data_IF_046391834991
#
_entry.id   IF_046391834991
#
_cell.length_a   1.000
_cell.length_b   1.000
_cell.length_c   1.000
_cell.angle_alpha   90.00
_cell.angle_beta   90.00
_cell.angle_gamma   90.00
#
_symmetry.space_group_name_H-M   'P 1'
#
loop_
_entity.id
_entity.type
_entity.pdbx_description
1 polymer ?
#
# COMPACT_ATOMS: atom_id res chain seq x y z
N UNK A 1 7.48 8.72 26.08
CA UNK A 1 6.57 8.16 25.37
C UNK A 1 5.88 7.34 26.43
N UNK A 2 4.60 7.13 26.55
CA UNK A 2 3.60 6.33 27.40
C UNK A 2 3.52 5.08 26.70
N UNK A 3 3.30 3.98 27.09
CA UNK A 3 3.14 2.69 26.61
C UNK A 3 0.97 2.53 26.27
N UNK A 4 0.82 3.73 26.92
CA UNK A 4 -0.68 4.03 26.57
C UNK A 4 -0.78 4.67 25.12
N UNK A 5 -0.02 5.87 24.95
CA UNK A 5 -0.12 7.13 23.76
C UNK A 5 0.43 6.13 22.79
N UNK A 6 1.42 5.33 22.96
CA UNK A 6 1.81 4.31 21.19
C UNK A 6 0.75 3.45 21.24
N UNK A 7 -0.02 2.75 21.63
CA UNK A 7 -1.24 2.15 22.04
C UNK A 7 -2.49 3.02 21.35
N UNK A 8 -2.77 4.60 21.61
CA UNK A 8 -3.51 5.20 20.66
C UNK A 8 -3.40 5.38 19.46
N UNK A 9 -1.85 5.67 19.10
CA UNK A 9 -1.35 6.25 17.78
C UNK A 9 -1.46 5.28 17.09
N UNK A 10 -1.57 3.86 17.30
CA UNK A 10 -1.51 2.51 16.65
C UNK A 10 -2.92 2.21 16.29
N UNK A 11 -3.51 2.80 17.58
CA UNK A 11 -5.40 1.96 17.09
C UNK A 11 -5.73 3.39 16.20
N UNK A 12 -4.85 4.68 16.46
CA UNK A 12 -5.39 6.10 15.35
C UNK A 12 -5.01 5.48 13.88
N UNK A 13 -3.85 4.62 13.53
CA UNK A 13 -3.27 4.37 12.72
C UNK A 13 -4.25 2.77 11.99
N UNK A 14 -4.29 2.61 12.56
CA UNK A 14 -5.33 1.26 12.04
C UNK A 14 -6.81 1.64 12.06
N UNK A 15 -7.30 3.19 12.57
CA UNK A 15 -8.37 3.84 12.13
C UNK A 15 -8.82 4.82 10.97
N UNK A 16 -7.35 4.68 10.35
CA UNK A 16 -7.13 5.78 9.49
C UNK A 16 -7.45 5.07 8.05
N UNK A 17 -7.03 3.92 7.87
CA UNK A 17 -7.80 3.23 6.56
C UNK A 17 -8.93 2.60 7.03
N UNK A 18 -9.90 3.29 6.18
CA UNK A 18 -11.66 2.42 6.40
C UNK A 18 -11.17 1.62 6.10
N UNK A 19 -11.50 0.65 7.17
CA UNK A 19 -11.48 -0.89 7.38
C UNK A 19 -12.11 -1.75 6.05
N UNK A 20 -12.16 -1.60 4.93
CA UNK A 20 -13.18 -2.36 4.24
C UNK A 20 -12.07 -3.70 3.63
N UNK A 21 -10.58 -3.80 4.22
CA UNK A 21 -9.51 -4.96 4.34
C UNK A 21 -10.04 -5.33 5.58
N UNK A 22 -10.38 -5.07 6.76
CA UNK A 22 -10.38 -5.50 7.79
C UNK A 22 -11.82 -6.07 8.23
N UNK A 23 -12.57 -5.92 7.64
CA UNK A 23 -14.23 -6.59 7.39
C UNK A 23 -13.92 -7.89 7.09
N UNK A 24 -13.49 -8.63 8.37
CA UNK A 24 -13.74 -10.04 8.40
C UNK A 24 -14.59 -10.29 7.94
N UNK A 25 -14.67 -10.91 6.23
CA UNK A 25 -15.82 -11.08 5.70
C UNK A 25 -15.63 -12.68 6.70
N UNK A 26 -16.96 -12.18 7.41
CA UNK A 26 -17.44 -13.54 8.41
C UNK A 26 -18.03 -14.49 7.27
N UNK A 27 -17.32 -15.32 7.01
CA UNK A 27 -17.63 -16.16 5.63
C UNK A 27 -18.96 -17.45 5.67
N UNK A 28 -19.61 -17.00 7.48
CA UNK A 28 -20.89 -17.70 7.69
C UNK A 28 -22.05 -16.90 8.05
N UNK A 29 -21.81 -15.56 7.81
CA UNK A 29 -23.11 -14.56 7.95
C UNK A 29 -23.87 -14.25 6.85
N UNK A 30 -23.35 -13.72 5.84
CA UNK A 30 -23.96 -12.75 4.41
C UNK A 30 -24.66 -14.44 3.20
N UNK A 31 -24.21 -15.59 3.77
CA UNK A 31 -24.96 -16.50 3.17
C UNK A 31 -26.05 -17.38 3.94
N UNK A 32 -27.34 -16.32 3.83
CA UNK A 32 -28.50 -16.83 4.39
C UNK A 32 -28.71 -17.94 3.26
N UNK A 33 -28.69 -19.37 3.04
CA UNK A 33 -29.46 -20.39 1.65
C UNK A 33 -28.31 -19.94 0.95
N UNK A 34 -27.26 -19.96 0.46
CA UNK A 34 -27.04 -19.82 -0.31
C UNK A 34 -27.12 -18.16 -1.37
N UNK A 35 -27.71 -17.74 -1.01
CA UNK A 35 -28.19 -15.95 -1.67
C UNK A 35 -27.36 -14.65 -1.22
N UNK A 36 -27.16 -14.05 -2.11
CA UNK A 36 -26.75 -12.67 -1.31
C UNK A 36 -27.35 -11.58 -1.79
N UNK A 37 -26.94 -10.79 -0.89
CA UNK A 37 -28.04 -9.40 -0.83
C UNK A 37 -27.36 -8.43 -1.96
N UNK A 38 -27.79 -7.91 -3.17
CA UNK A 38 -27.51 -7.07 -4.05
C UNK A 38 -28.52 -5.57 -4.09
N UNK A 39 -27.31 -4.91 -4.35
CA UNK A 39 -28.06 -3.52 -4.29
C UNK A 39 -28.22 -3.31 -5.86
N UNK A 40 -29.85 -3.41 -6.64
CA UNK A 40 -29.89 -3.24 -8.04
C UNK A 40 -30.34 -1.69 -8.19
N UNK A 41 -30.01 -1.42 -9.13
CA UNK A 41 -30.32 0.06 -9.81
C UNK A 41 -30.99 -0.63 -10.98
N UNK A 42 -32.24 0.72 -10.85
CA UNK A 42 -33.33 0.59 -12.40
C UNK A 42 -32.55 1.86 -13.13
N UNK A 43 -32.95 1.68 -14.73
CA UNK A 43 -32.79 3.27 -15.28
C UNK A 43 -33.28 4.26 -14.93
N UNK A 44 -33.61 4.60 -13.50
CA UNK A 44 -33.98 5.88 -12.68
C UNK A 44 -33.70 6.06 -12.01
N UNK A 45 -32.62 5.35 -11.77
CA UNK A 45 -31.40 5.64 -10.38
C UNK A 45 -32.04 5.15 -8.94
N UNK A 46 -33.51 4.72 -8.84
CA UNK A 46 -33.53 4.09 -8.28
C UNK A 46 -32.99 2.87 -7.83
N UNK A 47 -32.72 2.13 -6.26
CA UNK A 47 -31.84 1.34 -5.84
C UNK A 47 -32.77 0.61 -4.23
N UNK A 48 -32.94 -0.88 -5.05
CA UNK A 48 -33.82 -1.83 -4.48
C UNK A 48 -32.80 -2.95 -3.61
N UNK A 49 -32.50 -3.20 -2.47
CA UNK A 49 -32.42 -4.66 -1.97
C UNK A 49 -32.81 -6.09 -2.59
N UNK A 50 -32.10 -7.08 -3.38
CA UNK A 50 -32.69 -7.90 -4.31
C UNK A 50 -31.79 -9.78 -3.54
N UNK A 51 -32.46 -10.13 -2.82
CA UNK A 51 -31.37 -11.39 -2.61
C UNK A 51 -31.67 -12.49 -3.92
N UNK A 52 -30.12 -12.11 -4.20
CA UNK A 52 -30.05 -12.78 -5.83
C UNK A 52 -28.96 -14.40 -5.62
N UNK A 53 -28.92 -15.61 -6.34
CA UNK A 53 -28.15 -16.62 -6.24
C UNK A 53 -27.37 -16.27 -7.90
N UNK A 54 -25.98 -16.93 -7.34
CA UNK A 54 -25.33 -17.07 -8.53
C UNK A 54 -26.26 -17.79 -9.74
N UNK A 55 -26.80 -19.09 -9.63
CA UNK A 55 -27.34 -19.12 -10.92
C UNK A 55 -28.93 -18.29 -11.25
N UNK A 56 -29.68 -17.28 -10.29
CA UNK A 56 -30.33 -16.66 -10.43
C UNK A 56 -29.71 -15.64 -11.86
N UNK A 57 -28.60 -14.98 -11.57
CA UNK A 57 -27.74 -13.96 -12.12
C UNK A 57 -26.80 -14.53 -13.55
N UNK A 58 -26.83 -15.76 -13.32
CA UNK A 58 -26.06 -16.48 -14.91
C UNK A 58 -27.77 -16.66 -15.62
N UNK A 59 -28.93 -17.13 -15.01
CA UNK A 59 -29.96 -17.49 -15.76
C UNK A 59 -30.42 -15.99 -16.05
N UNK A 60 -30.12 -14.77 -15.50
CA UNK A 60 -30.64 -13.18 -16.04
C UNK A 60 -29.78 -12.80 -16.85
N UNK A 61 -28.93 -13.41 -16.93
CA UNK A 61 -27.32 -12.62 -18.10
C UNK A 61 -27.79 -13.29 -19.14
N UNK A 62 -27.84 -15.43 -19.03
CA UNK A 62 -28.18 -15.62 -20.31
C UNK A 62 -29.70 -15.54 -21.20
N UNK A 63 -30.68 -15.14 -20.47
CA UNK A 63 -31.90 -14.35 -20.73
C UNK A 63 -31.75 -13.23 -21.54
N UNK A 64 -30.81 -12.19 -21.15
CA UNK A 64 -30.77 -11.00 -22.13
C UNK A 64 -29.55 -11.07 -23.07
N UNK A 65 -28.71 -12.43 -22.78
CA UNK A 65 -28.51 -12.73 -24.18
C UNK A 65 -29.18 -13.18 -25.10
N UNK A 66 -30.01 -14.33 -24.75
CA UNK A 66 -30.32 -15.08 -26.00
C UNK A 66 -31.74 -13.80 -26.50
N UNK A 67 -32.30 -12.42 -25.52
CA UNK A 67 -33.46 -11.87 -26.37
C UNK A 67 -32.27 -11.19 -27.75
N UNK A 68 -31.33 -11.08 -27.83
CA UNK A 68 -30.20 -10.54 -29.13
C UNK A 68 -30.43 -12.10 -30.44
N UNK A 69 -31.04 -11.60 -31.25
CA UNK A 69 -31.40 -12.65 -32.02
C UNK A 69 -30.46 -13.04 -33.19
N UNK A 70 -29.62 -13.62 -32.85
CA UNK A 70 -28.61 -13.41 -34.05
C UNK A 70 -28.86 -14.09 -35.05
N UNK A 71 -29.06 -13.49 -36.38
CA UNK A 71 -29.29 -13.46 -37.84
C UNK A 71 -28.89 -15.51 -38.52
N UNK A 72 -29.83 -16.00 -38.96
CA UNK A 72 -29.77 -17.43 -39.57
C UNK A 72 -28.42 -16.87 -40.32
N UNK A 73 -27.88 -18.29 -40.36
CA UNK A 73 -26.37 -18.77 -40.91
C UNK A 73 -26.79 -18.87 -42.05
N UNK A 74 -26.86 -17.47 -43.23
CA UNK A 74 -26.83 -17.85 -44.22
C UNK A 74 -26.10 -16.50 -45.09
N UNK A 75 -24.89 -16.33 -44.91
CA UNK A 75 -23.89 -15.71 -45.74
C UNK A 75 -22.53 -15.29 -45.31
N UNK A 76 -21.64 -15.58 -46.25
CA UNK A 76 -19.63 -14.81 -46.09
C UNK A 76 -18.92 -15.16 -45.12
N UNK A 77 -18.25 -16.05 -44.88
CA UNK A 77 -16.72 -15.80 -45.52
C UNK A 77 -15.86 -15.04 -44.52
N UNK A 78 -16.24 -14.17 -43.42
CA UNK A 78 -15.65 -14.18 -43.07
C UNK A 78 -14.86 -14.02 -41.16
N UNK A 79 -13.89 -14.17 -40.79
CA UNK A 79 -13.48 -14.39 -39.27
C UNK A 79 -14.32 -13.87 -38.44
N UNK A 80 -15.68 -14.67 -37.63
CA UNK A 80 -16.43 -14.63 -37.14
C UNK A 80 -16.15 -13.99 -35.33
N UNK A 81 -16.03 -13.25 -34.69
CA UNK A 81 -16.22 -12.46 -33.41
C UNK A 81 -16.70 -13.13 -32.52
N UNK A 82 -17.26 -14.32 -31.90
CA UNK A 82 -18.36 -14.96 -31.31
C UNK A 82 -17.48 -14.06 -29.82
N UNK A 83 -18.76 -13.22 -29.63
CA UNK A 83 -18.74 -12.48 -28.45
C UNK A 83 -18.95 -13.53 -26.92
N UNK A 84 -17.77 -13.61 -26.20
CA UNK A 84 -18.30 -15.08 -25.21
C UNK A 84 -19.24 -14.65 -24.42
N UNK A 85 -19.49 -16.32 -23.77
CA UNK A 85 -21.10 -15.78 -22.88
C UNK A 85 -20.64 -16.04 -21.16
N UNK A 86 -21.04 -15.43 -20.69
CA UNK A 86 -20.48 -15.42 -19.16
C UNK A 86 -20.52 -16.74 -18.77
N UNK A 87 -19.50 -17.56 -18.30
CA UNK A 87 -19.62 -18.47 -17.40
C UNK A 87 -19.70 -18.31 -16.09
N UNK A 88 -19.70 -20.09 -15.05
CA UNK A 88 -19.89 -19.91 -13.53
C UNK A 88 -18.34 -19.25 -13.25
N UNK A 89 -17.62 -19.47 -14.07
CA UNK A 89 -16.11 -19.60 -13.60
C UNK A 89 -15.73 -17.53 -13.44
N UNK A 90 -16.75 -16.48 -14.27
CA UNK A 90 -16.48 -15.10 -14.02
C UNK A 90 -17.29 -14.74 -13.03
N UNK A 91 -18.67 -15.27 -12.69
CA UNK A 91 -19.13 -14.98 -11.36
C UNK A 91 -18.51 -15.70 -10.00
N UNK A 92 -17.07 -16.28 -9.81
CA UNK A 92 -16.96 -16.93 -9.14
C UNK A 92 -15.72 -15.83 -8.57
N UNK A 93 -15.33 -14.71 -9.72
CA UNK A 93 -14.42 -13.51 -9.56
C UNK A 93 -14.94 -12.59 -8.40
N UNK A 94 -16.69 -12.40 -8.58
CA UNK A 94 -17.03 -11.21 -8.01
C UNK A 94 -17.40 -12.45 -6.36
N UNK A 95 -17.13 -13.53 -6.38
CA UNK A 95 -17.12 -13.63 -4.90
C UNK A 95 -15.69 -13.62 -3.73
N UNK A 96 -16.08 -13.02 -2.59
CA UNK A 96 -14.89 -12.83 -1.90
C UNK A 96 -14.29 -13.85 -0.99
N UNK A 97 -15.05 -15.41 -1.53
CA UNK A 97 -14.49 -16.46 -0.64
C UNK A 97 -13.79 -16.95 -1.94
N UNK A 98 -13.77 -17.02 -3.23
CA UNK A 98 -12.90 -17.39 -4.24
C UNK A 98 -11.53 -16.32 -4.78
N UNK A 99 -11.84 -15.21 -4.07
CA UNK A 99 -10.92 -14.10 -5.27
C UNK A 99 -9.20 -14.55 -4.45
N UNK A 100 -8.52 -15.16 -4.43
CA UNK A 100 -7.32 -15.93 -4.57
C UNK A 100 -6.40 -14.32 -4.13
N UNK A 101 -6.74 -13.61 -4.67
CA UNK A 101 -5.97 -12.25 -4.87
C UNK A 101 -7.70 -11.19 -4.84
N UNK A 102 -7.64 -10.29 -4.29
CA UNK A 102 -7.97 -8.88 -4.80
C UNK A 102 -8.30 -8.37 -5.53
N UNK A 103 -7.50 -8.82 -7.07
CA UNK A 103 -7.04 -7.98 -8.00
C UNK A 103 -8.14 -7.60 -8.66
N UNK A 104 -8.09 -5.89 -9.24
CA UNK A 104 -9.07 -5.52 -10.05
C UNK A 104 -9.32 -6.06 -11.20
N UNK A 105 -10.48 -6.38 -11.71
CA UNK A 105 -10.85 -6.71 -13.29
C UNK A 105 -12.40 -5.85 -13.70
N UNK A 106 -11.96 -6.13 -15.31
CA UNK A 106 -13.53 -5.62 -15.47
C UNK A 106 -13.43 -6.27 -16.72
N UNK A 107 -14.64 -7.27 -16.74
CA UNK A 107 -14.44 -8.31 -17.86
C UNK A 107 -16.00 -8.11 -18.68
N UNK A 108 -16.18 -7.49 -19.72
CA UNK A 108 -16.91 -7.79 -20.78
C UNK A 108 -17.00 -9.20 -21.52
N UNK A 109 -18.75 -9.24 -21.61
CA UNK A 109 -19.40 -10.71 -22.19
C UNK A 109 -20.12 -9.93 -22.71
N UNK A 110 -21.44 -11.03 -23.22
CA UNK A 110 -22.42 -10.79 -24.15
C UNK A 110 -23.34 -10.60 -23.32
N UNK A 111 -23.73 -9.10 -23.68
CA UNK A 111 -24.76 -8.23 -22.79
C UNK A 111 -24.66 -7.83 -21.06
N UNK A 112 -23.40 -8.27 -20.96
CA UNK A 112 -23.55 -8.03 -19.67
C UNK A 112 -21.41 -7.63 -18.98
N UNK A 113 -21.54 -6.42 -18.32
CA UNK A 113 -20.40 -6.01 -18.30
C UNK A 113 -19.81 -6.22 -16.47
N UNK A 114 -19.38 -7.03 -15.88
CA UNK A 114 -18.63 -7.61 -14.22
C UNK A 114 -17.34 -6.71 -14.29
N UNK A 115 -17.74 -6.08 -13.21
CA UNK A 115 -16.91 -5.11 -12.13
C UNK A 115 -16.42 -5.95 -11.08
N UNK A 116 -14.85 -6.23 -11.05
CA UNK A 116 -14.54 -6.79 -9.79
C UNK A 116 -13.19 -5.33 -8.90
N UNK A 117 -13.76 -4.29 -8.28
CA UNK A 117 -13.03 -3.66 -7.87
C UNK A 117 -13.33 -3.19 -6.19
N UNK A 118 -12.20 -3.75 -5.58
CA UNK A 118 -12.59 -4.19 -4.03
C UNK A 118 -12.76 -2.38 -3.70
N UNK A 119 -13.65 -1.70 -2.95
CA UNK A 119 -14.80 -2.68 -2.16
C UNK A 119 -16.11 -2.89 -3.00
N UNK A 120 -15.69 -2.63 -4.20
CA UNK A 120 -17.23 -2.57 -5.12
C UNK A 120 -17.51 -3.40 -6.42
N UNK A 121 -18.51 -4.30 -6.45
CA UNK A 121 -18.51 -5.04 -7.14
C UNK A 121 -19.59 -5.45 -7.98
N UNK A 122 -19.28 -4.94 -8.74
CA UNK A 122 -20.61 -4.96 -9.74
C UNK A 122 -20.98 -5.88 -11.17
N UNK A 123 -22.28 -6.14 -11.64
CA UNK A 123 -22.67 -6.70 -12.92
C UNK A 123 -23.63 -5.95 -13.40
N UNK A 124 -23.39 -4.86 -14.33
CA UNK A 124 -23.91 -4.34 -15.77
C UNK A 124 -24.52 -4.54 -16.60
N UNK A 125 -25.79 -4.43 -16.79
CA UNK A 125 -26.60 -5.00 -17.72
C UNK A 125 -27.18 -3.87 -18.70
N UNK A 126 -28.22 -4.08 -19.59
CA UNK A 126 -28.55 -3.03 -20.67
C UNK A 126 -29.65 -2.02 -20.06
N UNK A 127 -30.47 -2.14 -18.63
CA UNK A 127 -31.43 -2.30 -18.21
C UNK A 127 -31.43 -2.25 -16.59
N UNK A 128 -30.57 -2.78 -15.88
CA UNK A 128 -29.96 -2.74 -14.37
C UNK A 128 -28.89 -3.30 -14.36
N UNK A 129 -28.26 -2.82 -12.76
CA UNK A 129 -27.06 -3.02 -12.26
C UNK A 129 -27.24 -3.20 -10.77
N UNK A 130 -26.40 -4.11 -10.93
CA UNK A 130 -26.20 -5.41 -9.46
C UNK A 130 -24.84 -4.98 -9.15
N UNK A 131 -25.42 -4.69 -7.67
CA UNK A 131 -23.56 -4.27 -6.95
C UNK A 131 -24.07 -4.71 -5.80
N UNK A 132 -22.97 -5.79 -5.37
CA UNK A 132 -22.35 -6.59 -4.08
C UNK A 132 -21.58 -5.88 -3.64
N UNK A 133 -22.28 -5.44 -2.35
CA UNK A 133 -21.35 -4.78 -1.02
C UNK A 133 -20.76 -5.73 0.10
N UNK A 134 -20.13 -5.55 0.85
CA UNK A 134 -19.62 -5.84 2.00
C UNK A 134 -20.62 -5.48 3.48
N UNK A 135 -21.15 -6.42 4.26
CA UNK A 135 -22.12 -6.23 5.31
C UNK A 135 -21.18 -4.85 6.47
N UNK A 136 -22.21 -4.11 6.65
CA UNK A 136 -21.35 -2.92 7.26
C UNK A 136 -21.47 -1.91 6.74
N UNK A 137 -21.10 -1.45 5.31
CA UNK A 137 -20.53 -0.56 4.43
C UNK A 137 -21.87 0.77 3.99
N UNK A 138 -22.77 0.67 5.14
CA UNK A 138 -23.47 1.73 4.77
C UNK A 138 -23.04 2.77 4.52
N UNK A 139 -21.99 4.02 4.83
CA UNK A 139 -21.60 5.14 4.06
C UNK A 139 -20.83 4.74 2.63
N UNK A 140 -20.79 3.64 2.16
CA UNK A 140 -20.27 3.23 0.83
C UNK A 140 -21.58 2.90 0.24
N UNK A 141 -22.83 2.55 0.48
CA UNK A 141 -24.06 2.33 0.13
C UNK A 141 -24.68 3.68 -0.12
N UNK A 142 -24.43 4.60 0.52
CA UNK A 142 -24.91 6.16 0.53
C UNK A 142 -24.19 6.75 -0.33
N UNK A 143 -23.26 6.53 -0.64
CA UNK A 143 -22.30 7.66 -1.62
C UNK A 143 -22.65 6.86 -3.03
N UNK A 144 -22.29 5.31 -3.22
CA UNK A 144 -23.39 5.38 -4.79
C UNK A 144 -24.39 5.20 -4.96
N UNK A 145 -24.99 5.29 -4.21
CA UNK A 145 -26.28 5.72 -4.04
C UNK A 145 -26.47 7.53 -4.80
N UNK A 146 -26.34 8.02 -3.84
CA UNK A 146 -25.61 9.60 -4.31
C UNK A 146 -25.14 9.91 -6.20
N UNK A 147 -23.81 9.10 -6.00
CA UNK A 147 -23.25 8.94 -7.53
C UNK A 147 -24.07 8.23 -8.54
N UNK A 148 -24.61 7.50 -8.37
CA UNK A 148 -25.57 6.94 -9.48
C UNK A 148 -26.88 8.46 -9.27
N UNK A 149 -28.04 8.56 -8.42
CA UNK A 149 -28.67 9.55 -8.88
C UNK A 149 -28.45 11.03 -9.77
N UNK A 150 -26.80 11.50 -8.93
CA UNK A 150 -26.15 12.24 -9.75
C UNK A 150 -25.90 11.70 -11.31
N UNK A 151 -25.72 10.37 -11.51
CA UNK A 151 -24.63 10.59 -12.98
C UNK A 151 -26.48 9.89 -13.94
N UNK A 152 -27.22 9.63 -13.22
CA UNK A 152 -28.40 9.60 -14.46
C UNK A 152 -28.79 10.95 -14.79
N UNK A 153 -28.51 11.65 -13.70
CA UNK A 153 -29.50 12.90 -14.00
C UNK A 153 -28.31 13.97 -15.04
N UNK A 154 -27.47 13.36 -15.08
CA UNK A 154 -26.35 14.47 -16.08
C UNK A 154 -26.24 13.38 -17.49
N UNK A 155 -26.60 11.72 -17.19
CA UNK A 155 -26.45 11.43 -18.39
C UNK A 155 -27.34 10.91 -19.16
N UNK A 156 -28.39 12.53 -19.27
CA UNK A 156 -30.21 11.51 -20.09
C UNK A 156 -30.09 11.07 -21.33
N UNK A 157 -28.24 11.70 -22.08
CA UNK A 157 -28.01 11.14 -23.57
C UNK A 157 -27.61 10.02 -23.56
N UNK A 158 -26.98 9.53 -22.51
CA UNK A 158 -25.93 8.65 -22.57
C UNK A 158 -26.80 7.16 -22.40
N UNK A 159 -26.13 5.96 -22.53
CA UNK A 159 -26.99 4.48 -22.64
C UNK A 159 -26.66 4.40 -20.90
N UNK A 160 -27.33 4.06 -20.73
CA UNK A 160 -27.86 3.04 -19.24
C UNK A 160 -26.28 2.66 -18.39
N UNK A 161 -25.91 1.99 -19.21
CA UNK A 161 -24.77 0.93 -18.99
C UNK A 161 -23.41 1.91 -19.14
N UNK A 162 -23.12 2.73 -19.88
CA UNK A 162 -22.43 3.97 -19.49
C UNK A 162 -22.37 4.99 -18.23
N UNK A 163 -23.86 5.22 -18.00
CA UNK A 163 -23.74 5.86 -16.32
C UNK A 163 -23.76 5.34 -15.48
N UNK A 164 -24.21 3.84 -15.34
CA UNK A 164 -23.28 2.63 -14.89
C UNK A 164 -21.93 2.55 -14.03
N UNK A 165 -21.66 2.20 -15.54
CA UNK A 165 -19.86 2.09 -15.14
C UNK A 165 -19.12 3.05 -14.71
N UNK A 166 -19.87 4.53 -15.20
CA UNK A 166 -19.35 6.05 -15.00
C UNK A 166 -19.62 6.01 -13.07
N UNK A 167 -20.80 5.48 -13.04
CA UNK A 167 -20.83 5.78 -11.27
C UNK A 167 -20.51 4.84 -10.45
N UNK A 168 -19.80 3.88 -11.17
CA UNK A 168 -19.03 2.55 -10.28
C UNK A 168 -17.51 3.03 -10.21
N UNK A 169 -17.08 3.18 -11.37
CA UNK A 169 -15.61 3.84 -11.72
C UNK A 169 -15.88 5.08 -10.75
N UNK A 170 -16.69 5.99 -11.03
CA UNK A 170 -16.44 7.15 -9.87
C UNK A 170 -16.65 7.06 -8.58
N UNK A 171 -17.14 6.16 -7.96
CA UNK A 171 -17.76 5.73 -6.56
C UNK A 171 -16.15 5.29 -6.59
N UNK A 172 -15.46 4.32 -6.99
CA UNK A 172 -14.11 3.43 -6.84
C UNK A 172 -13.19 4.61 -6.61
N UNK A 173 -12.59 5.46 -7.61
CA UNK A 173 -11.99 6.86 -7.73
C UNK A 173 -12.16 7.07 -6.39
N UNK A 174 -13.05 7.72 -5.59
CA UNK A 174 -13.62 8.39 -4.56
C UNK A 174 -12.99 7.82 -3.42
N UNK A 175 -13.47 6.55 -3.54
CA UNK A 175 -12.96 5.99 -2.20
C UNK A 175 -11.63 5.83 -1.82
N UNK A 176 -10.95 5.85 -3.39
CA UNK A 176 -9.32 5.22 -3.17
C UNK A 176 -9.30 6.55 -3.05
N UNK A 177 -9.27 7.70 -3.34
CA UNK A 177 -8.73 9.32 -3.45
C UNK A 177 -9.23 9.96 -1.73
N UNK A 178 -9.99 9.17 -1.37
CA UNK A 178 -10.23 9.62 -0.18
C UNK A 178 -9.43 9.12 1.28
N UNK A 179 -9.19 7.57 1.12
CA UNK A 179 -8.04 6.74 1.74
C UNK A 179 -7.07 7.63 1.75
N UNK A 180 -6.56 7.86 0.35
CA UNK A 180 -4.93 8.72 0.29
C UNK A 180 -5.44 10.14 1.27
N UNK A 181 -6.54 10.84 0.75
CA UNK A 181 -6.39 12.07 1.71
C UNK A 181 -6.53 11.72 3.59
N UNK A 182 -6.63 10.62 3.58
CA UNK A 182 -6.66 10.35 5.74
C UNK A 182 -5.47 10.19 5.74
N UNK A 183 -4.60 9.12 4.94
CA UNK A 183 -3.13 8.50 5.45
C UNK A 183 -1.83 9.46 5.05
N UNK A 184 -2.02 10.36 3.93
CA UNK A 184 -1.03 10.99 2.64
C UNK A 184 -0.84 12.04 4.38
N UNK A 185 -1.32 13.03 4.81
CA UNK A 185 -1.09 13.78 5.78
C UNK A 185 -0.25 13.53 7.15
N UNK A 186 -1.01 12.24 8.08
CA UNK A 186 -0.32 11.71 8.92
C UNK A 186 0.77 10.76 8.26
N UNK A 187 1.03 10.29 7.18
CA UNK A 187 2.54 10.04 6.68
C UNK A 187 3.32 11.02 6.89
N UNK A 188 3.24 12.01 6.12
CA UNK A 188 4.17 13.22 5.90
C UNK A 188 4.51 13.88 7.45
N UNK A 189 3.74 13.84 7.81
CA UNK A 189 3.89 14.22 9.83
C UNK A 189 4.39 13.43 10.58
N UNK A 190 4.82 12.13 10.25
CA UNK A 190 5.37 11.18 10.79
C UNK A 190 6.84 11.19 10.05
N UNK A 191 6.82 11.10 9.01
CA UNK A 191 8.09 11.40 8.22
C UNK A 191 8.85 12.70 8.71
N UNK A 192 8.28 14.14 8.65
CA UNK A 192 9.10 14.96 9.09
C UNK A 192 9.11 15.24 10.72
N UNK A 193 8.58 14.29 11.65
CA UNK A 193 9.00 14.19 12.56
C UNK A 193 10.17 12.94 12.58
N UNK A 194 10.09 12.31 12.07
CA UNK A 194 11.83 10.84 11.69
C UNK A 194 12.88 12.10 11.50
N UNK A 195 12.35 12.98 10.31
CA UNK A 195 13.52 14.02 9.79
C UNK A 195 14.30 14.85 11.21
N UNK A 196 13.29 15.50 12.06
CA UNK A 196 14.11 15.75 13.60
C UNK A 196 14.66 15.13 14.11
N UNK A 197 15.46 16.13 14.84
CA UNK A 197 16.80 15.03 15.19
C UNK A 197 16.51 14.42 16.74
N UNK A 198 15.15 13.94 16.90
CA UNK A 198 14.85 13.17 17.93
C UNK A 198 14.46 11.82 17.78
N UNK A 199 15.45 10.66 18.02
CA UNK A 199 14.77 9.31 17.31
C UNK A 199 14.07 8.79 18.72
N UNK A 200 12.90 9.02 18.74
CA UNK A 200 12.05 7.84 19.61
C UNK A 200 11.75 6.79 19.12
N UNK A 201 12.66 5.40 18.98
CA UNK A 201 11.98 4.50 18.65
C UNK A 201 10.78 3.56 18.37
N UNK A 202 9.34 4.64 19.51
CA UNK A 202 8.36 3.96 19.10
C UNK A 202 7.64 5.03 18.17
N UNK A 203 8.40 6.18 17.56
CA UNK A 203 8.04 6.32 15.90
C UNK A 203 8.27 5.87 15.37
N UNK A 204 9.08 4.54 14.89
CA UNK A 204 9.53 3.85 13.73
C UNK A 204 8.32 2.51 13.80
N UNK A 205 7.80 2.08 14.87
CA UNK A 205 6.95 1.35 14.80
C UNK A 205 5.59 1.82 13.82
N UNK A 206 5.19 2.64 14.31
CA UNK A 206 4.02 3.52 13.50
C UNK A 206 4.38 4.51 12.29
N UNK A 207 5.15 4.34 11.98
CA UNK A 207 5.97 4.63 10.48
C UNK A 207 6.06 3.21 9.72
N UNK A 208 6.54 2.36 10.68
CA UNK A 208 6.47 1.21 9.91
C UNK A 208 4.87 0.47 9.09
N UNK A 209 3.98 0.88 10.20
CA UNK A 209 2.24 0.54 9.79
C UNK A 209 1.79 1.19 8.95
N UNK A 210 2.46 2.68 9.13
CA UNK A 210 1.74 3.10 7.97
C UNK A 210 2.46 3.22 6.65
N UNK A 211 3.28 3.09 6.36
CA UNK A 211 4.18 2.51 5.43
C UNK A 211 3.07 0.84 4.44
N UNK A 212 3.25 0.48 5.74
CA UNK A 212 2.39 -1.30 4.86
C UNK A 212 0.91 -0.57 4.51
N UNK A 213 0.35 0.20 5.61
CA UNK A 213 -1.02 1.14 4.82
C UNK A 213 -0.92 1.79 3.35
N UNK A 214 0.03 2.53 3.38
CA UNK A 214 0.42 2.98 1.87
C UNK A 214 0.80 2.21 1.12
N UNK A 215 1.29 0.82 1.09
CA UNK A 215 1.92 -0.04 0.09
C UNK A 215 0.51 -0.78 -0.26
N UNK A 216 -0.37 -1.11 0.67
CA UNK A 216 -1.51 -1.60 0.46
C UNK A 216 -2.22 -0.42 -0.36
N UNK A 217 -2.51 -0.11 0.14
CA UNK A 217 -2.82 1.58 -1.26
C UNK A 217 -2.79 1.63 -1.87
N UNK A 218 -1.06 1.75 -2.65
CA UNK A 218 -0.25 1.85 -3.76
C UNK A 218 -0.64 0.47 -4.70
N UNK A 219 -0.92 -0.91 -3.79
CA UNK A 219 -1.01 -2.07 -4.69
C UNK A 219 -2.66 -2.08 -4.72
N UNK A 220 -3.66 -1.34 -4.43
CA UNK A 220 -4.81 -1.44 -5.16
C UNK A 220 -5.28 -0.11 -5.74
N UNK A 221 -4.87 0.87 -5.79
CA UNK A 221 -4.40 2.01 -6.59
C UNK A 221 -3.81 1.11 -8.28
N UNK A 222 -2.56 0.73 -7.72
CA UNK A 222 -1.66 0.20 -9.45
C UNK A 222 -2.94 -1.06 -10.04
N UNK A 223 -3.66 -1.83 -8.98
CA UNK A 223 -4.58 -2.87 -9.49
C UNK A 223 -5.91 -1.71 -10.83
N UNK A 224 -6.10 -1.36 -9.93
CA UNK A 224 -7.66 -0.43 -10.90
C UNK A 224 -6.94 0.07 -11.76
N UNK A 225 -5.63 1.02 -11.92
CA UNK A 225 -4.91 1.24 -13.10
C UNK A 225 -4.79 0.34 -14.26
N UNK A 226 -4.39 -0.51 -13.65
CA UNK A 226 -3.94 -1.69 -14.41
C UNK A 226 -4.93 -2.37 -15.45
N UNK A 227 -6.14 -2.82 -14.64
CA UNK A 227 -7.76 -2.89 -15.25
C UNK A 227 -8.16 -1.64 -16.41
N UNK A 228 -7.91 -0.53 -15.80
CA UNK A 228 -8.59 0.43 -16.96
C UNK A 228 -7.27 0.11 -18.48
N UNK A 229 -6.15 0.81 -18.08
CA UNK A 229 -5.49 -0.13 -19.06
C UNK A 229 -5.33 -1.04 -20.19
N UNK A 230 -5.90 -2.09 -19.32
CA UNK A 230 -5.90 -3.57 -20.26
C UNK A 230 -7.40 -3.79 -20.85
N UNK A 231 -8.62 -2.74 -20.72
CA UNK A 231 -9.23 -2.17 -21.51
C UNK A 231 -8.93 -1.24 -22.99
N UNK A 232 -8.65 0.04 -22.54
CA UNK A 232 -8.46 0.90 -23.28
C UNK A 232 -7.09 0.33 -24.36
N UNK A 233 -6.78 -0.72 -24.13
CA UNK A 233 -5.62 -1.24 -25.07
C UNK A 233 -6.17 -2.60 -26.51
N UNK A 234 -7.55 -2.95 -25.43
CA UNK A 234 -8.54 -3.95 -26.22
C UNK A 234 -9.10 -3.23 -27.17
N UNK A 235 -9.66 -2.75 -28.08
CA UNK A 235 -10.25 -2.72 -28.93
C UNK A 235 -11.77 -3.64 -29.17
N UNK A 236 -11.47 -4.79 -29.46
CA UNK A 236 -12.65 -5.65 -29.32
C UNK A 236 -13.29 -5.42 -27.72
N UNK A 237 -12.85 -5.19 -26.47
CA UNK A 237 -13.35 -5.69 -25.36
C UNK A 237 -14.28 -3.87 -25.02
N UNK A 238 -13.65 -2.81 -25.34
CA UNK A 238 -14.31 -1.53 -25.55
C UNK A 238 -15.47 -1.30 -26.98
N UNK A 239 -15.54 -2.00 -27.74
CA UNK A 239 -16.43 -2.29 -28.67
C UNK A 239 -17.80 -3.25 -27.99
N UNK A 240 -16.76 -4.15 -27.15
CA UNK A 240 -18.26 -4.86 -26.03
C UNK A 240 -18.83 -4.14 -25.31
N UNK A 241 -18.62 -2.93 -24.42
CA UNK A 241 -18.99 -2.62 -24.09
C UNK A 241 -20.33 -1.75 -23.99
N UNK A 242 -20.96 -1.10 -25.33
CA UNK A 242 -22.04 -0.55 -26.15
C UNK A 242 -23.00 -2.06 -26.00
N UNK A 243 -23.35 -2.34 -24.56
CA UNK A 243 -24.66 -3.32 -24.81
C UNK A 243 -25.96 -3.08 -25.53
N UNK A 244 -26.63 -2.16 -25.58
CA UNK A 244 -27.11 -1.30 -26.43
C UNK A 244 -27.31 -0.88 -27.44
N UNK A 245 -26.34 -0.51 -28.15
CA UNK A 245 -26.46 -0.25 -29.34
C UNK A 245 -26.14 -2.08 -30.20
N UNK A 246 -25.49 -3.05 -29.32
CA UNK A 246 -25.60 -4.14 -29.75
C UNK A 246 -26.72 -4.81 -29.37
N UNK A 247 -27.74 -4.51 -29.07
CA UNK A 247 -28.88 -4.98 -28.84
C UNK A 247 -29.80 -4.74 -30.22
N UNK A 248 -29.55 -3.42 -29.88
CA UNK A 248 -30.64 -2.50 -31.19
C UNK A 248 -29.86 -3.26 -32.47
N UNK A 249 -28.83 -3.48 -32.97
CA UNK A 249 -27.98 -3.95 -34.19
C UNK A 249 -27.30 -5.27 -34.38
N UNK A 250 -28.62 -6.13 -33.77
CA UNK A 250 -27.64 -7.79 -33.96
C UNK A 250 -26.65 -7.86 -35.26
N UNK A 251 -26.60 -7.21 -36.10
CA UNK A 251 -25.32 -7.52 -37.20
C UNK A 251 -24.30 -6.76 -36.74
N UNK A 252 -24.15 -5.88 -36.19
CA UNK A 252 -22.93 -4.97 -35.60
C UNK A 252 -21.98 -6.62 -34.66
N UNK A 253 -22.54 -7.67 -34.33
CA UNK A 253 -22.13 -8.60 -33.74
C UNK A 253 -21.32 -9.16 -34.84
N UNK A 254 -21.46 -8.89 -35.99
CA UNK A 254 -20.12 -9.74 -37.32
C UNK A 254 -19.08 -9.04 -37.50
N UNK A 255 -19.15 -7.73 -37.26
CA UNK A 255 -18.68 -6.54 -37.37
C UNK A 255 -17.87 -5.35 -36.10
N UNK A 256 -18.15 -6.40 -35.34
CA UNK A 256 -17.61 -5.13 -33.82
C UNK A 256 -17.21 -4.12 -34.37
N UNK A 257 -16.17 -3.78 -35.01
CA UNK A 257 -14.70 -2.96 -35.45
C UNK A 257 -15.63 -1.86 -36.20
N UNK A 258 -16.89 -1.78 -36.49
CA UNK A 258 -17.20 -0.85 -37.95
C UNK A 258 -17.56 0.64 -37.46
N UNK A 259 -18.05 0.78 -36.10
CA UNK A 259 -18.56 1.76 -34.85
C UNK A 259 -17.08 2.36 -34.25
N UNK A 260 -17.38 4.07 -33.92
CA UNK A 260 -16.01 4.47 -33.17
C UNK A 260 -16.51 4.04 -31.71
N UNK A 261 -15.78 4.32 -30.64
CA UNK A 261 -15.23 3.66 -29.62
C UNK A 261 -15.15 4.99 -28.94
N UNK A 262 -15.33 5.99 -29.39
CA UNK A 262 -14.49 7.35 -28.76
C UNK A 262 -15.42 7.86 -27.18
N UNK A 263 -16.33 7.51 -27.33
CA UNK A 263 -17.22 8.31 -25.97
C UNK A 263 -17.01 7.06 -24.79
N UNK A 264 -16.53 5.48 -24.88
CA UNK A 264 -15.75 4.50 -24.29
C UNK A 264 -14.67 5.00 -23.32
N UNK A 265 -13.93 5.20 -24.88
CA UNK A 265 -12.23 5.48 -24.39
C UNK A 265 -12.23 7.00 -23.54
N UNK A 266 -12.63 7.86 -23.70
CA UNK A 266 -13.06 9.62 -23.44
C UNK A 266 -13.29 8.98 -21.68
N UNK A 267 -14.43 8.54 -21.24
CA UNK A 267 -15.11 7.69 -20.55
C UNK A 267 -14.06 7.24 -19.41
N UNK A 268 -13.22 6.67 -20.18
CA UNK A 268 -12.29 5.55 -19.05
C UNK A 268 -11.12 6.81 -19.04
N UNK A 269 -10.26 7.15 -19.83
CA UNK A 269 -9.81 7.69 -19.76
C UNK A 269 -9.42 9.35 -18.75
N UNK A 270 -10.63 9.85 -18.76
CA UNK A 270 -10.61 10.60 -17.17
C UNK A 270 -10.72 9.91 -16.29
N UNK A 271 -11.44 8.62 -16.21
CA UNK A 271 -10.91 7.59 -14.56
C UNK A 271 -9.43 7.34 -14.50
N UNK A 272 -9.00 6.97 -15.49
CA UNK A 272 -7.42 6.59 -15.90
C UNK A 272 -6.71 7.84 -15.44
N UNK A 273 -6.58 9.46 -15.53
CA UNK A 273 -5.98 10.11 -15.41
C UNK A 273 -5.95 10.71 -13.62
N UNK A 274 -7.23 10.59 -13.82
CA UNK A 274 -7.46 10.73 -11.92
C UNK A 274 -6.52 9.72 -11.26
N UNK A 275 -6.77 8.57 -11.61
CA UNK A 275 -6.47 7.62 -11.05
C UNK A 275 -4.36 7.61 -11.00
N UNK A 276 -4.09 8.06 -12.38
CA UNK A 276 -2.51 8.69 -12.53
C UNK A 276 -1.96 9.60 -10.98
N UNK A 277 -3.04 10.11 -11.05
CA UNK A 277 -2.67 11.80 -10.22
C UNK A 277 -2.21 11.01 -8.74
N UNK A 278 -3.76 10.20 -8.49
CA UNK A 278 -3.65 9.57 -7.27
C UNK A 278 -2.51 8.87 -6.83
N UNK A 279 -1.61 7.81 -7.55
CA UNK A 279 -0.79 7.11 -7.72
C UNK A 279 0.11 8.10 -7.82
N UNK A 280 1.03 9.23 -8.27
CA UNK A 280 1.60 10.03 -8.21
C UNK A 280 1.68 10.36 -6.49
N UNK A 281 0.96 10.42 -6.35
CA UNK A 281 0.83 11.13 -4.92
C UNK A 281 1.53 10.56 -4.07
N UNK A 282 0.85 8.78 -4.08
CA UNK A 282 1.38 7.92 -3.19
C UNK A 282 2.54 7.53 -2.97
N UNK A 283 3.00 7.48 -4.66
CA UNK A 283 4.40 7.07 -5.03
C UNK A 283 5.29 7.72 -4.30
N UNK A 284 5.07 9.40 -4.57
CA UNK A 284 6.06 10.22 -4.11
C UNK A 284 6.15 10.05 -2.27
N UNK A 285 4.99 9.65 -1.09
CA UNK A 285 4.91 9.24 -0.05
C UNK A 285 5.45 8.44 0.26
N UNK A 286 5.59 7.43 -0.78
CA UNK A 286 6.43 5.87 -0.29
C UNK A 286 8.26 6.10 -1.10
N UNK A 287 8.58 7.04 -1.56
CA UNK A 287 9.90 7.50 -1.52
C UNK A 287 10.24 8.37 -0.71
N UNK A 288 9.72 9.27 0.03
CA UNK A 288 9.47 9.77 1.38
C UNK A 288 9.94 9.32 2.75
N UNK A 289 9.40 8.32 2.81
CA UNK A 289 9.27 6.69 3.68
C UNK A 289 10.69 6.41 3.57
N UNK A 290 10.96 5.59 2.43
CA UNK A 290 12.27 5.10 2.09
C UNK A 290 13.35 5.39 2.43
N UNK A 291 13.89 7.14 1.68
CA UNK A 291 14.62 7.99 1.92
C UNK A 291 14.83 8.55 3.89
N UNK A 292 13.58 8.57 4.37
CA UNK A 292 13.41 8.89 5.92
C UNK A 292 14.71 7.82 7.11
N UNK A 293 13.45 6.47 5.93
CA UNK A 293 14.15 5.13 7.21
C UNK A 293 15.73 4.78 6.29
N UNK A 294 16.34 5.37 5.78
CA UNK A 294 17.69 5.14 5.07
C UNK A 294 18.58 6.55 5.75
N UNK A 295 17.93 7.31 5.43
CA UNK A 295 18.50 8.68 6.99
C UNK A 295 18.67 8.37 8.52
N UNK A 296 17.71 7.45 8.78
CA UNK A 296 17.21 7.01 10.14
C UNK A 296 18.76 6.21 10.44
N UNK A 297 18.38 5.08 9.37
CA UNK A 297 19.63 3.91 9.69
C UNK A 297 20.93 4.50 9.25
N UNK A 298 21.41 4.77 8.50
CA UNK A 298 22.65 6.36 8.76
C UNK A 298 23.00 7.16 9.91
N UNK A 299 21.87 7.33 10.55
CA UNK A 299 22.14 8.15 12.07
C UNK A 299 22.52 6.90 12.99
N UNK A 300 21.42 6.19 13.03
CA UNK A 300 22.13 4.72 13.89
C UNK A 300 22.98 4.48 14.30
N UNK A 301 24.33 3.98 12.52
CA UNK A 301 25.35 3.59 12.31
C UNK A 301 26.32 4.25 12.66
N UNK A 302 26.05 5.58 12.78
CA UNK A 302 26.98 6.87 12.98
C UNK A 302 27.00 6.90 14.32
N UNK A 303 25.58 6.66 15.28
CA UNK A 303 25.92 6.86 16.60
C UNK A 303 26.74 5.16 17.37
N UNK A 304 26.39 3.85 16.46
CA UNK A 304 27.06 2.96 17.00
C UNK A 304 28.52 3.11 16.70
N UNK A 305 29.30 3.46 15.45
CA UNK A 305 30.42 3.89 15.34
C UNK A 305 30.81 4.70 16.44
N UNK A 306 30.24 5.93 16.39
CA UNK A 306 30.54 6.34 17.86
C UNK A 306 30.93 6.02 19.31
N UNK A 307 29.78 4.92 19.52
CA UNK A 307 30.08 4.08 20.65
C UNK A 307 31.20 3.35 20.53
N UNK A 308 31.37 2.84 19.81
CA UNK A 308 32.50 1.85 19.17
C UNK A 308 34.21 2.40 19.54
N UNK A 309 33.49 3.93 19.18
CA UNK A 309 35.04 4.39 19.52
C UNK A 309 34.89 4.77 20.67
N UNK A 310 34.26 5.29 20.82
CA UNK A 310 34.19 5.58 23.27
C UNK A 310 34.63 4.41 23.84
N UNK A 311 34.08 3.02 23.32
CA UNK A 311 34.77 1.67 23.88
C UNK A 311 36.08 1.59 23.94
N UNK A 312 36.48 1.54 22.50
CA UNK A 312 38.08 1.55 21.97
C UNK A 312 38.80 2.33 22.93
N UNK A 313 38.21 3.99 22.96
CA UNK A 313 39.04 4.41 24.13
C UNK A 313 38.94 4.15 25.37
N UNK A 314 38.02 3.35 25.93
CA UNK A 314 37.91 3.26 27.50
C UNK A 314 38.66 1.68 27.59
N UNK A 315 38.79 0.98 26.76
CA UNK A 315 39.63 -0.12 26.73
C UNK A 315 40.99 0.39 26.60
N UNK A 316 41.42 1.09 25.76
CA UNK A 316 42.95 1.66 25.41
C UNK A 316 43.72 2.34 26.96
N UNK A 317 42.52 3.07 27.77
CA UNK A 317 42.82 3.28 29.04
C UNK A 317 42.97 2.39 29.87
N UNK A 318 41.95 1.38 29.99
CA UNK A 318 41.95 0.50 31.40
C UNK A 318 43.24 -0.47 30.88
N UNK A 319 43.35 -0.58 29.73
CA UNK A 319 44.70 -2.02 29.37
C UNK A 319 46.11 -0.94 29.70
N UNK A 320 46.07 0.31 29.86
CA UNK A 320 47.48 1.20 29.98
C UNK A 320 47.50 1.09 31.49
N UNK A 321 46.27 0.79 32.01
CA UNK A 321 46.53 1.12 33.25
C UNK A 321 46.57 -0.33 34.18
N UNK A 322 45.81 -0.90 33.59
CA UNK A 322 46.14 -2.49 34.23
C UNK A 322 47.61 -3.28 34.17
N UNK A 323 48.58 -2.83 33.40
CA UNK A 323 49.89 -2.90 33.30
C UNK A 323 50.61 -2.70 33.94
N UNK A 324 50.22 -1.36 34.62
CA UNK A 324 50.94 -0.44 35.42
C UNK A 324 50.42 -1.21 37.11
N UNK A 325 49.14 -1.69 37.25
CA UNK A 325 48.12 -2.13 38.36
C UNK A 325 49.11 -3.49 38.68
N UNK A 326 49.59 -4.00 37.61
CA UNK A 326 50.51 -5.12 37.70
C UNK A 326 51.56 -5.34 38.20
N UNK A 327 52.45 -4.30 37.91
CA UNK A 327 53.75 -3.90 38.43
C UNK A 327 53.71 -3.94 39.90
N UNK A 328 52.80 -2.56 39.94
CA UNK A 328 52.85 -2.55 41.33
C UNK A 328 52.09 -3.14 42.12
N UNK A 329 51.24 -3.91 41.57
CA UNK A 329 50.97 -5.77 42.83
C UNK A 329 52.27 -6.58 42.87
N UNK A 330 52.99 -6.73 42.17
CA UNK A 330 54.57 -7.18 42.08
C UNK A 330 55.06 -7.16 43.23
N UNK A 331 55.56 -5.95 43.45
CA UNK A 331 56.15 -5.08 44.58
C UNK A 331 55.60 -5.21 45.61
N UNK A 332 54.25 -5.05 45.34
CA UNK A 332 53.29 -4.82 46.51
C UNK A 332 53.29 -6.76 47.32
N UNK A 333 53.69 -7.92 46.77
CA UNK A 333 53.43 -8.80 47.32
C UNK A 333 54.60 -8.75 48.71
N UNK A 334 54.64 -9.15 49.34
CA UNK A 334 55.78 -9.92 50.76
C UNK A 334 56.19 -10.76 50.38
N UNK A 335 57.50 -10.52 49.49
CA UNK A 335 58.16 -10.99 49.12
C UNK A 335 60.02 -10.52 49.34
N UNK A 336 60.47 -11.26 50.16
CA UNK A 336 61.90 -11.08 50.62
C UNK A 336 62.64 -10.62 49.75
N UNK A 337 62.76 -9.27 49.52
CA UNK A 337 63.83 -8.55 48.23
C UNK A 337 64.26 -7.95 49.33
N UNK A 338 65.44 -7.52 49.02
CA UNK A 338 66.54 -6.06 49.17
C UNK A 338 66.56 -5.21 48.43
N UNK A 339 65.61 -5.23 47.29
CA UNK A 339 65.82 -3.92 46.36
C UNK A 339 64.81 -2.74 46.94
N UNK A 340 64.00 -3.17 47.95
CA UNK A 340 63.41 -2.00 48.91
C UNK A 340 64.14 -0.91 49.66
N UNK A 341 65.57 -1.78 49.84
CA UNK A 341 66.14 -0.82 50.71
C UNK A 341 67.31 0.01 50.33
N UNK A 342 66.99 0.89 49.13
CA UNK A 342 67.80 1.59 47.98
C UNK A 342 66.89 2.69 47.97
N UNK A 343 67.24 3.97 48.55
CA UNK A 343 66.55 5.46 48.70
C UNK A 343 65.74 6.04 47.97
N UNK A 344 65.83 5.86 46.64
CA UNK A 344 65.54 6.13 45.66
C UNK A 344 64.62 5.21 44.66
N UNK A 345 64.51 3.78 45.13
CA UNK A 345 64.12 2.66 44.11
C UNK A 345 62.46 3.14 43.92
N UNK A 346 61.36 3.54 44.90
CA UNK A 346 60.71 3.91 45.21
C UNK A 346 59.78 4.40 44.08
N UNK A 347 60.69 6.37 43.95
CA UNK A 347 60.40 7.47 43.48
C UNK A 347 60.18 7.12 41.68
N UNK A 348 61.72 6.18 41.53
CA UNK A 348 61.93 5.52 39.88
C UNK A 348 60.35 4.82 39.80
N UNK A 349 60.19 4.00 40.60
CA UNK A 349 59.05 2.74 40.31
C UNK A 349 57.55 3.37 39.98
N UNK A 350 57.56 4.43 40.61
CA UNK A 350 56.60 5.51 40.81
C UNK A 350 56.19 6.19 39.73
N UNK A 351 57.62 6.59 39.50
CA UNK A 351 57.41 8.06 38.50
C UNK A 351 57.24 6.83 36.49
N UNK A 352 57.84 5.60 36.73
CA UNK A 352 57.41 4.81 35.84
C UNK A 352 56.49 4.59 35.50
N UNK A 353 55.36 3.72 36.84
CA UNK A 353 54.14 3.02 36.48
C UNK A 353 53.21 4.69 36.43
N UNK A 354 53.55 5.79 36.49
CA UNK A 354 52.90 7.22 36.38
C UNK A 354 52.94 7.34 34.54
N UNK A 355 54.85 7.25 34.13
CA UNK A 355 54.54 7.76 33.29
C UNK A 355 54.09 6.49 31.52
N UNK A 356 54.59 5.39 31.91
CA UNK A 356 54.45 4.41 31.14
C UNK A 356 52.78 4.53 30.39
N UNK A 357 51.64 4.93 31.03
CA UNK A 357 50.23 4.93 30.71
C UNK A 357 49.63 6.24 29.91
N UNK A 358 50.72 7.41 30.56
CA UNK A 358 50.89 8.73 29.81
C UNK A 358 51.38 8.74 28.18
N UNK A 359 52.08 7.96 28.22
CA UNK A 359 52.99 7.91 26.99
C UNK A 359 52.72 6.76 26.00
N UNK A 360 52.26 5.45 26.60
CA UNK A 360 51.24 4.60 25.85
C UNK A 360 50.11 4.50 25.00
N UNK A 361 48.64 5.94 26.33
CA UNK A 361 47.99 6.06 25.40
C UNK A 361 48.33 7.29 24.18
N UNK A 362 49.46 8.39 24.77
CA UNK A 362 49.93 9.00 23.66
C UNK A 362 50.39 8.99 22.22
N UNK A 363 51.00 7.71 22.48
CA UNK A 363 51.40 7.18 21.30
C UNK A 363 50.28 6.00 20.04
N UNK A 364 49.46 5.50 21.35
CA UNK A 364 48.41 5.05 20.44
C UNK A 364 47.66 5.59 19.59
N UNK A 365 46.78 6.80 20.29
CA UNK A 365 46.29 7.61 19.67
C UNK A 365 46.99 8.66 18.54
N UNK A 366 48.20 8.66 18.61
CA UNK A 366 48.89 9.19 17.21
C UNK A 366 48.68 7.71 16.22
N UNK A 367 49.04 7.21 16.52
CA UNK A 367 48.98 5.54 15.89
C UNK A 367 47.26 5.79 14.78
N UNK A 368 46.43 5.61 15.89
CA UNK A 368 44.92 5.97 15.67
C UNK A 368 44.53 7.20 14.42
N UNK A 369 44.91 8.04 14.73
CA UNK A 369 44.90 9.14 14.03
C UNK A 369 45.50 8.61 12.42
N UNK A 370 46.92 8.27 12.34
CA UNK A 370 47.47 8.10 11.12
C UNK A 370 46.81 7.25 10.10
N UNK A 371 45.87 5.88 10.77
CA UNK A 371 45.01 5.17 10.36
C UNK A 371 43.46 5.84 9.85
N UNK A 372 43.59 7.47 10.61
CA UNK A 372 42.50 8.20 9.84
C UNK A 372 41.29 7.49 10.95
N UNK A 373 41.25 7.04 12.02
CA UNK A 373 39.89 6.85 12.85
C UNK A 373 40.31 8.30 13.88
N UNK A 374 39.05 8.48 13.49
CA UNK A 374 39.18 10.08 14.62
C UNK A 374 38.38 9.69 16.31
N UNK A 375 39.44 9.67 16.94
CA UNK A 375 38.99 9.20 18.53
C UNK A 375 37.67 10.89 19.18
N UNK A 376 36.71 10.25 19.49
CA UNK A 376 35.63 10.86 19.77
C UNK A 376 36.10 12.12 20.85
N UNK A 377 37.31 12.49 21.45
CA UNK A 377 37.50 12.87 22.45
C UNK A 377 38.31 14.50 21.33
N UNK A 378 39.14 13.79 20.53
CA UNK A 378 39.66 15.35 19.58
C UNK A 378 38.66 16.04 19.38
N UNK A 379 36.97 15.76 18.59
CA UNK A 379 36.12 16.66 18.36
C UNK A 379 35.63 17.24 19.70
N UNK A 380 35.67 17.98 20.46
CA UNK A 380 35.37 18.91 21.53
C UNK A 380 34.42 20.34 21.02
N UNK A 381 34.74 20.29 19.71
CA UNK A 381 33.55 21.01 18.71
C UNK A 381 32.15 19.91 19.02
N UNK A 382 31.37 20.14 20.05
CA UNK A 382 30.04 19.95 20.43
C UNK A 382 29.46 20.17 19.08
N UNK A 383 29.02 19.35 18.33
CA UNK A 383 28.18 19.47 17.09
C UNK A 383 26.87 19.70 17.49
N UNK A 384 26.62 20.85 17.56
CA UNK A 384 25.00 21.58 17.34
C UNK A 384 24.75 21.23 16.23
N UNK A 385 23.95 20.24 16.10
CA UNK A 385 22.90 19.81 15.12
C UNK A 385 21.79 20.45 15.84
#
# INVERSE_FOLDING_TARGET
MNRKEMKTALLSANMLVSKHNDIVYDVGSSMHNGKRLALKFDTLGNSEYEEITRADLLKTIQAAAALVKTPSPQAAGNVRLEIPSVHMRDLRKLDNVFAVSNEPTLVVRQQAILVNADPVRAVILRDSCLVFLPDGADSLVSLLKGCFKEQMMHSNNIAFEFGALEAILHTTCKVLSNDCFKILPVAKASVDRMARDDLPMGDMETLRALKNSINELHTQINGVRRMLMEILENEEDLHMLYLTKIYQEPQLTHDLLCFDTEDAESLIEVYLQDIYATQTSVSLMINNIQNTESMVMLKLDTKRNYLLTVDLTLTMWTTMLTVSTFIVGGFGMNLNSNIQLLDYIFYIVFGLCCIFPAIGVWLVTQHLEKIGINMSWKTGKFIKY
#
